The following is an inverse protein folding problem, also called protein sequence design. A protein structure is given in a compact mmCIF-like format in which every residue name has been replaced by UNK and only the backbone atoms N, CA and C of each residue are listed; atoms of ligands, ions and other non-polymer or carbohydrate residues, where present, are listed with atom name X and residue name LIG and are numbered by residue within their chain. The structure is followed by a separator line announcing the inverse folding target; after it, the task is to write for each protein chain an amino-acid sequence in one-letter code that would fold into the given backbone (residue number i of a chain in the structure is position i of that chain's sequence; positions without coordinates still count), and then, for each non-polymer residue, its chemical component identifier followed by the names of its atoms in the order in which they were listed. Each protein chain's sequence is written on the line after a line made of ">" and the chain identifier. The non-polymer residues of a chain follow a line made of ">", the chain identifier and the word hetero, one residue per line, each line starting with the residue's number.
data_IF_504856603964
#
_entry.id   IF_504856603964
#
_cell.length_a   1.000
_cell.length_b   1.000
_cell.length_c   1.000
_cell.angle_alpha   90.00
_cell.angle_beta   90.00
_cell.angle_gamma   90.00
#
_symmetry.space_group_name_H-M   'P 1'
#
loop_
_entity.id
_entity.type
_entity.pdbx_description
1 polymer ?
#
# COMPACT_ATOMS: atom_id res chain seq x y z
N UNK A 1 -25.30 -8.83 1.58
CA UNK A 1 -24.63 -8.79 3.37
C UNK A 1 -23.35 -8.64 3.07
N UNK A 2 -22.69 -7.71 2.94
CA UNK A 2 -21.33 -7.00 3.33
C UNK A 2 -21.49 -7.25 4.95
N UNK A 3 -20.73 -8.71 5.57
CA UNK A 3 -20.97 -8.86 6.43
C UNK A 3 -19.53 -7.68 7.25
N UNK A 4 -19.73 -6.94 8.79
CA UNK A 4 -19.03 -5.99 9.06
C UNK A 4 -18.23 -6.59 10.51
N UNK A 5 -17.80 -7.67 10.20
CA UNK A 5 -16.27 -8.60 10.49
C UNK A 5 -15.35 -8.49 9.47
N UNK A 6 -14.08 -8.34 9.58
CA UNK A 6 -13.01 -8.14 9.24
C UNK A 6 -12.63 -9.58 9.01
N UNK A 7 -12.12 -9.62 7.71
CA UNK A 7 -12.06 -11.47 7.69
C UNK A 7 -10.82 -12.11 7.71
N UNK A 8 -11.12 -12.37 8.88
CA UNK A 8 -9.71 -13.36 9.41
C UNK A 8 -9.56 -14.78 8.65
N UNK A 9 -10.04 -14.26 7.41
CA UNK A 9 -10.06 -15.76 6.80
C UNK A 9 -9.90 -15.11 5.35
N UNK A 10 -9.25 -14.77 4.16
CA UNK A 10 -9.10 -14.38 3.39
C UNK A 10 -8.30 -15.08 2.57
N UNK A 11 -9.41 -16.21 1.84
CA UNK A 11 -9.08 -17.44 0.59
C UNK A 11 -8.24 -16.75 -0.77
N UNK A 12 -8.45 -15.58 -0.79
CA UNK A 12 -7.66 -15.33 -2.23
C UNK A 12 -6.03 -15.15 -1.62
N UNK A 13 -5.43 -15.64 -0.30
CA UNK A 13 -4.27 -15.71 0.26
C UNK A 13 -4.08 -16.94 -0.14
N UNK A 14 -4.72 -18.18 -0.30
CA UNK A 14 -4.63 -19.67 -0.48
C UNK A 14 -4.12 -19.97 -1.50
N UNK A 15 -4.88 -19.44 -2.62
CA UNK A 15 -4.90 -19.57 -4.05
C UNK A 15 -5.02 -18.60 -5.62
N UNK A 16 -4.26 -19.11 -6.14
CA UNK A 16 -4.67 -17.95 -7.41
C UNK A 16 -6.03 -18.24 -7.73
N UNK A 17 -6.23 -18.95 -7.72
CA UNK A 17 -7.64 -19.12 -8.59
C UNK A 17 -8.46 -18.94 -7.42
N UNK A 18 -8.77 -18.88 -6.16
CA UNK A 18 -9.53 -18.13 -5.32
C UNK A 18 -9.55 -16.84 -5.62
N UNK A 19 -8.53 -16.01 -5.69
CA UNK A 19 -8.29 -14.49 -5.94
C UNK A 19 -9.00 -14.24 -7.67
N UNK A 20 -8.88 -15.17 -8.52
CA UNK A 20 -9.70 -15.04 -9.99
C UNK A 20 -10.87 -15.22 -9.53
N UNK A 21 -11.27 -16.26 -8.79
CA UNK A 21 -13.30 -16.69 -8.26
C UNK A 21 -13.20 -15.48 -8.01
N UNK A 22 -12.44 -14.61 -7.06
CA UNK A 22 -13.61 -13.43 -6.05
C UNK A 22 -13.70 -11.99 -7.05
N UNK A 23 -12.46 -12.47 -8.30
CA UNK A 23 -12.59 -11.21 -9.38
C UNK A 23 -13.41 -11.38 -10.39
N UNK A 24 -14.00 -12.46 -10.60
CA UNK A 24 -14.84 -12.66 -11.26
C UNK A 24 -14.32 -13.26 -12.81
N UNK A 25 -13.14 -13.59 -13.01
CA UNK A 25 -12.21 -13.73 -13.86
C UNK A 25 -12.76 -14.83 -14.85
N UNK A 26 -12.81 -14.42 -16.05
CA UNK A 26 -13.33 -15.42 -17.01
C UNK A 26 -12.85 -16.83 -16.96
N UNK A 27 -13.52 -17.67 -17.66
CA UNK A 27 -13.45 -19.12 -17.40
C UNK A 27 -11.65 -19.46 -18.21
N UNK A 28 -11.69 -18.68 -19.22
CA UNK A 28 -10.27 -19.30 -20.35
C UNK A 28 -9.11 -18.84 -19.57
N UNK A 29 -8.86 -17.86 -18.35
CA UNK A 29 -7.37 -17.31 -18.08
C UNK A 29 -7.87 -18.56 -16.84
N UNK A 30 -8.81 -18.74 -16.13
CA UNK A 30 -8.71 -20.06 -15.08
C UNK A 30 -8.49 -21.39 -15.17
N UNK A 31 -9.06 -21.76 -16.20
CA UNK A 31 -8.45 -23.33 -17.23
C UNK A 31 -6.56 -22.85 -17.04
N UNK A 32 -6.27 -21.86 -17.92
CA UNK A 32 -4.85 -21.72 -17.97
C UNK A 32 -3.99 -21.68 -17.21
N UNK A 33 -4.66 -20.75 -15.36
CA UNK A 33 -3.98 -21.07 -14.37
C UNK A 33 -4.02 -22.34 -13.82
N UNK A 34 -4.69 -23.04 -13.69
CA UNK A 34 -5.16 -24.48 -13.41
C UNK A 34 -4.19 -25.25 -14.17
N UNK A 35 -4.17 -25.55 -15.32
CA UNK A 35 -2.52 -26.05 -16.51
C UNK A 35 -1.32 -25.70 -16.22
N UNK A 36 -1.53 -23.80 -15.52
CA UNK A 36 -0.32 -24.06 -15.42
C UNK A 36 0.46 -24.06 -14.00
N UNK A 37 -0.27 -24.19 -12.94
CA UNK A 37 0.01 -24.79 -11.51
C UNK A 37 0.38 -26.10 -11.60
N UNK A 38 -0.38 -27.17 -12.48
CA UNK A 38 0.07 -28.07 -12.72
C UNK A 38 1.13 -28.20 -13.35
N UNK A 39 1.75 -27.84 -14.74
CA UNK A 39 2.82 -27.39 -15.01
C UNK A 39 3.81 -27.06 -14.18
N UNK A 40 3.97 -25.99 -13.38
CA UNK A 40 4.75 -25.61 -12.04
C UNK A 40 4.92 -26.01 -11.07
N UNK A 41 4.46 -27.08 -10.88
CA UNK A 41 4.63 -27.44 -9.64
C UNK A 41 5.57 -28.69 -9.50
N UNK A 42 6.59 -29.08 -8.81
CA UNK A 42 7.39 -29.60 -8.24
C UNK A 42 7.11 -31.08 -8.19
N UNK A 43 7.14 -32.15 -8.71
CA UNK A 43 6.99 -33.25 -8.31
C UNK A 43 8.19 -34.08 -8.27
N UNK A 44 8.00 -34.79 -6.75
CA UNK A 44 8.81 -36.18 -6.60
C UNK A 44 8.97 -36.86 -7.34
N UNK A 45 10.02 -37.55 -7.53
CA UNK A 45 11.23 -38.07 -8.71
C UNK A 45 10.11 -39.96 -8.78
N UNK A 46 9.57 -40.05 -8.08
CA UNK A 46 8.66 -41.45 -8.35
C UNK A 46 7.06 -41.61 -8.60
N UNK A 47 6.59 -40.39 -8.95
CA UNK A 47 5.20 -40.31 -9.20
C UNK A 47 4.50 -40.39 -11.04
N UNK A 48 4.71 -40.99 -11.17
CA UNK A 48 4.20 -41.70 -13.25
C UNK A 48 3.07 -41.07 -13.35
N UNK A 49 1.97 -40.69 -12.36
CA UNK A 49 0.61 -40.41 -12.35
C UNK A 49 1.26 -38.85 -12.87
N UNK A 50 1.63 -38.49 -12.23
CA UNK A 50 1.93 -36.72 -11.80
C UNK A 50 2.97 -36.68 -13.45
N UNK A 51 3.43 -36.98 -13.15
CA UNK A 51 4.58 -36.85 -14.49
C UNK A 51 3.67 -36.76 -15.97
N UNK A 52 2.71 -37.80 -16.32
CA UNK A 52 2.03 -38.03 -17.09
C UNK A 52 1.10 -36.74 -17.49
N UNK A 53 0.64 -36.31 -16.01
CA UNK A 53 -0.66 -35.47 -15.69
C UNK A 53 0.13 -34.00 -16.48
N UNK A 54 1.40 -33.54 -15.76
CA UNK A 54 2.40 -32.31 -15.92
C UNK A 54 2.18 -32.29 -17.81
N UNK A 55 2.66 -33.92 -18.48
CA UNK A 55 2.55 -33.81 -19.92
C UNK A 55 1.77 -33.40 -20.16
N UNK A 56 0.56 -33.48 -20.10
CA UNK A 56 -0.92 -33.64 -20.24
C UNK A 56 -1.20 -31.80 -20.49
N UNK A 57 -0.90 -31.69 -19.48
CA UNK A 57 -1.36 -30.01 -18.79
C UNK A 57 -0.40 -29.11 -20.09
N UNK A 58 0.88 -29.78 -20.31
CA UNK A 58 1.72 -28.38 -21.09
C UNK A 58 1.01 -28.53 -22.59
N UNK A 59 1.10 -30.30 -23.16
CA UNK A 59 0.34 -30.25 -23.88
C UNK A 59 -0.81 -29.16 -24.39
N UNK A 60 -2.01 -29.41 -22.97
CA UNK A 60 -3.23 -28.33 -23.27
C UNK A 60 -3.01 -26.84 -23.46
N UNK A 61 -1.88 -26.40 -22.53
CA UNK A 61 -1.64 -25.37 -23.23
C UNK A 61 -0.90 -24.38 -24.25
N UNK A 62 -0.36 -25.43 -24.92
CA UNK A 62 0.02 -24.83 -26.16
C UNK A 62 -0.85 -25.40 -27.38
N UNK A 63 -1.89 -25.76 -26.92
CA UNK A 63 -3.27 -25.84 -28.03
C UNK A 63 -3.61 -25.22 -27.60
N UNK A 64 -4.42 -24.32 -26.09
CA UNK A 64 -5.03 -23.62 -26.09
C UNK A 64 -5.09 -22.47 -26.84
N UNK A 65 -5.58 -21.96 -27.70
CA UNK A 65 -5.61 -20.60 -28.42
C UNK A 65 -6.02 -19.30 -27.73
N UNK A 66 -4.93 -18.80 -27.76
CA UNK A 66 -5.40 -17.26 -26.97
C UNK A 66 -4.82 -16.49 -27.53
N UNK A 67 -5.15 -15.15 -27.97
CA UNK A 67 -5.15 -14.15 -28.78
C UNK A 67 -4.01 -13.27 -27.67
N UNK A 68 -3.03 -12.75 -28.51
CA UNK A 68 -2.14 -11.94 -28.10
C UNK A 68 -2.43 -10.79 -27.00
N UNK A 69 -3.82 -10.09 -27.05
CA UNK A 69 -4.41 -9.51 -26.31
C UNK A 69 -4.86 -10.54 -25.10
N UNK A 70 -5.53 -11.81 -25.33
CA UNK A 70 -5.52 -12.58 -23.89
C UNK A 70 -4.59 -12.54 -23.00
N UNK A 71 -3.21 -13.05 -23.97
CA UNK A 71 -1.80 -13.35 -22.70
C UNK A 71 -1.54 -12.26 -22.28
N UNK A 72 -1.56 -11.21 -22.84
CA UNK A 72 -1.15 -10.28 -22.08
C UNK A 72 -2.07 -9.67 -20.81
N UNK A 73 -3.63 -9.81 -20.82
CA UNK A 73 -4.27 -9.81 -20.31
C UNK A 73 -4.51 -11.39 -18.86
N UNK A 74 -4.25 -11.91 -19.29
CA UNK A 74 -3.27 -13.39 -18.57
C UNK A 74 -1.82 -12.63 -17.44
N UNK A 75 -1.32 -12.17 -18.37
CA UNK A 75 0.02 -11.94 -17.82
C UNK A 75 -0.27 -10.80 -16.51
N UNK A 76 -0.98 -9.67 -16.87
CA UNK A 76 -1.62 -8.41 -16.04
C UNK A 76 -2.34 -9.44 -15.26
N UNK A 77 -3.27 -10.41 -14.89
CA UNK A 77 -4.13 -10.59 -14.08
C UNK A 77 -3.04 -11.60 -12.83
N UNK A 78 -1.36 -12.01 -13.49
CA UNK A 78 -0.54 -12.87 -12.84
C UNK A 78 -0.32 -11.54 -11.61
N UNK A 79 0.47 -10.35 -13.10
CA UNK A 79 1.46 -9.53 -11.45
C UNK A 79 -0.38 -8.92 -10.63
N UNK A 80 -1.20 -8.92 -10.87
CA UNK A 80 -2.09 -8.40 -9.80
C UNK A 80 -2.31 -8.92 -8.88
N UNK A 81 -2.27 -10.30 -8.94
CA UNK A 81 -1.67 -11.08 -7.69
C UNK A 81 -0.59 -11.13 -6.92
N UNK A 82 0.27 -11.23 -7.28
CA UNK A 82 1.44 -10.59 -7.14
C UNK A 82 1.41 -9.52 -6.27
N UNK A 83 0.88 -8.40 -6.86
CA UNK A 83 0.69 -6.96 -6.43
C UNK A 83 0.25 -7.38 -5.09
N UNK A 84 -1.46 -7.88 -4.88
CA UNK A 84 -2.08 -8.33 -4.02
C UNK A 84 -1.62 -8.87 -2.82
N UNK A 85 -0.34 -10.34 -3.39
CA UNK A 85 0.45 -10.85 -2.09
C UNK A 85 0.98 -9.87 -1.43
N UNK A 86 1.71 -8.94 -2.29
CA UNK A 86 3.41 -7.90 -1.77
C UNK A 86 2.27 -7.07 -0.66
N UNK A 87 0.75 -6.19 -1.12
CA UNK A 87 0.85 -5.91 -0.26
C UNK A 87 -0.32 -5.86 1.03
N UNK A 88 -0.49 -7.56 1.08
CA UNK A 88 -0.81 -8.08 2.25
C UNK A 88 0.42 -8.55 2.88
N UNK A 89 1.66 -9.22 2.39
CA UNK A 89 2.59 -9.24 3.01
C UNK A 89 3.41 -7.96 4.16
N UNK A 90 3.22 -6.91 3.12
CA UNK A 90 3.70 -5.38 3.47
C UNK A 90 2.84 -5.10 4.76
N UNK A 91 1.41 -5.28 4.77
CA UNK A 91 0.65 -5.27 6.39
C UNK A 91 0.91 -5.84 7.61
N UNK A 92 1.39 -6.88 6.95
CA UNK A 92 1.65 -8.36 8.01
C UNK A 92 3.05 -7.74 8.80
N UNK A 93 3.94 -7.29 8.04
CA UNK A 93 5.25 -6.56 8.14
C UNK A 93 5.09 -5.29 9.42
N UNK A 94 4.15 -4.66 8.80
CA UNK A 94 4.08 -3.75 9.70
C UNK A 94 3.14 -4.30 10.94
N UNK A 95 1.79 -4.84 10.74
CA UNK A 95 1.34 -5.35 12.39
C UNK A 95 2.64 -5.96 13.08
N UNK A 96 3.68 -6.82 12.68
CA UNK A 96 4.56 -7.82 13.28
C UNK A 96 5.19 -6.41 14.26
N UNK A 97 5.81 -5.38 13.18
CA UNK A 97 6.72 -4.23 13.85
C UNK A 97 6.26 -3.64 14.70
N UNK A 98 4.70 -2.96 14.44
CA UNK A 98 3.74 -2.25 15.42
C UNK A 98 3.69 -3.28 17.11
N UNK A 99 3.71 -4.48 17.28
CA UNK A 99 3.37 -5.70 18.22
C UNK A 99 4.91 -5.38 18.71
N UNK A 100 6.00 -5.17 18.41
CA UNK A 100 7.34 -5.21 18.93
C UNK A 100 7.81 -3.33 19.28
N UNK A 101 6.52 -2.94 19.32
CA UNK A 101 6.57 -1.20 19.72
C UNK A 101 7.60 -0.51 18.75
N UNK A 102 7.71 -1.22 17.53
CA UNK A 102 8.82 -0.34 16.36
C UNK A 102 7.98 0.16 15.64
N UNK A 103 7.26 1.30 16.36
CA UNK A 103 6.23 1.94 15.13
C UNK A 103 7.01 2.82 14.39
N UNK A 104 7.76 3.52 14.33
CA UNK A 104 8.83 4.35 12.96
C UNK A 104 9.05 3.01 11.96
N UNK A 105 9.36 1.62 12.20
CA UNK A 105 9.64 0.96 11.20
C UNK A 105 8.17 0.66 10.68
N UNK A 106 7.14 0.05 11.42
CA UNK A 106 5.68 -0.52 11.09
C UNK A 106 5.18 0.50 10.18
N UNK A 107 5.34 1.62 10.72
CA UNK A 107 4.42 3.02 9.17
C UNK A 107 5.06 2.90 8.38
N UNK A 108 6.41 2.45 7.65
CA UNK A 108 6.65 2.39 6.56
C UNK A 108 6.08 1.60 5.32
N UNK A 109 5.91 0.34 6.39
CA UNK A 109 5.31 -0.61 5.81
C UNK A 109 3.87 -0.54 5.36
N UNK A 110 3.15 0.26 6.24
CA UNK A 110 1.49 0.58 6.22
C UNK A 110 1.44 1.60 5.01
N UNK A 111 2.39 2.32 5.25
CA UNK A 111 2.36 3.70 3.69
C UNK A 111 2.29 2.69 2.59
N UNK A 112 3.67 1.73 2.31
CA UNK A 112 3.72 1.13 1.19
C UNK A 112 3.04 0.16 0.97
N UNK A 113 2.14 -0.28 1.85
CA UNK A 113 1.31 -0.97 1.69
C UNK A 113 -0.73 -0.29 1.51
N UNK A 114 -0.74 1.01 1.97
CA UNK A 114 -1.63 1.40 1.11
C UNK A 114 -1.32 2.37 -0.17
N UNK A 115 -0.29 2.71 -0.42
CA UNK A 115 0.41 2.96 -1.84
C UNK A 115 -0.03 2.05 -2.94
N UNK A 116 0.50 0.81 -2.79
CA UNK A 116 0.37 -0.11 -3.58
C UNK A 116 -1.69 -0.73 -3.43
N UNK A 117 -1.98 -0.78 -2.36
CA UNK A 117 -3.43 -0.94 -2.71
C UNK A 117 -4.27 -0.37 -3.64
N UNK A 118 -3.84 1.06 -3.16
CA UNK A 118 -4.27 2.38 -4.25
C UNK A 118 -4.34 2.08 -5.33
N UNK A 119 -3.02 1.49 -5.68
CA UNK A 119 -2.63 0.78 -7.46
C UNK A 119 -3.76 -0.05 -8.17
N UNK A 120 -3.74 -0.52 -7.34
CA UNK A 120 -4.90 -1.91 -7.69
C UNK A 120 -6.31 -1.47 -7.63
N UNK A 121 -6.65 -0.65 -6.60
CA UNK A 121 -8.11 0.23 -6.75
C UNK A 121 -8.54 0.61 -7.95
N UNK A 122 -7.36 1.77 -8.25
CA UNK A 122 -7.62 2.39 -9.65
C UNK A 122 -8.43 2.37 -10.50
N UNK A 123 -7.81 0.79 -10.83
CA UNK A 123 -7.83 -0.32 -11.87
C UNK A 123 -9.47 -0.60 -11.51
N UNK A 124 -10.48 -0.36 -12.26
CA UNK A 124 -12.25 -0.55 -11.83
C UNK A 124 -12.44 -1.74 -12.38
N UNK A 125 -11.77 -2.72 -13.09
CA UNK A 125 -12.64 -3.48 -13.45
C UNK A 125 -12.67 -4.85 -12.61
N UNK A 126 -12.08 -4.98 -11.45
CA UNK A 126 -12.05 -6.15 -10.93
C UNK A 126 -12.46 -6.11 -9.21
N UNK A 127 -13.30 -6.19 -8.88
CA UNK A 127 -14.35 -6.24 -7.67
C UNK A 127 -13.47 -6.67 -6.18
N UNK A 128 -12.58 -7.13 -6.33
CA UNK A 128 -11.88 -7.43 -5.18
C UNK A 128 -10.22 -8.50 -5.06
N UNK A 129 -9.67 -6.95 -6.02
CA UNK A 129 -8.78 -7.03 -6.91
C UNK A 129 -7.40 -6.61 -5.55
N UNK A 130 -7.98 -5.92 -4.30
CA UNK A 130 -7.24 -5.23 -3.86
C UNK A 130 -7.34 -5.53 -2.04
N UNK A 131 -6.57 -5.66 -0.98
CA UNK A 131 -6.85 -5.62 0.12
C UNK A 131 -8.06 -4.70 0.45
N UNK A 132 -8.84 -5.24 1.53
CA UNK A 132 -9.84 -4.16 2.24
C UNK A 132 -9.02 -2.75 2.46
N UNK A 133 -9.66 -1.32 2.50
CA UNK A 133 -8.83 -0.36 2.57
C UNK A 133 -9.35 -0.09 3.59
N UNK A 134 -10.31 -0.19 4.19
CA UNK A 134 -10.79 0.58 5.52
C UNK A 134 -10.13 0.09 6.63
N UNK A 135 -9.72 -1.57 6.90
CA UNK A 135 -9.06 -2.24 7.50
C UNK A 135 -7.34 -1.62 7.89
N UNK A 136 -7.25 -1.31 6.19
CA UNK A 136 -5.57 -0.92 6.01
C UNK A 136 -5.43 0.11 6.35
N UNK A 137 -6.06 1.75 6.24
CA UNK A 137 -6.09 2.77 6.70
C UNK A 137 -6.61 2.71 8.14
N UNK A 138 -7.25 1.47 8.81
CA UNK A 138 -7.32 1.82 9.87
C UNK A 138 -6.35 1.43 11.13
N UNK A 139 -5.45 0.06 10.45
CA UNK A 139 -4.38 0.14 10.67
C UNK A 139 -2.70 0.58 10.75
N UNK A 140 -3.14 1.52 9.53
CA UNK A 140 -2.33 2.50 9.53
C UNK A 140 -2.00 3.84 10.81
N UNK A 141 -3.52 4.57 10.77
CA UNK A 141 -3.84 5.65 11.66
C UNK A 141 -4.05 4.69 12.85
N UNK A 142 -3.83 3.86 13.61
CA UNK A 142 -3.77 3.55 15.04
C UNK A 142 -2.28 3.14 14.93
N UNK A 143 -0.94 2.98 14.03
CA UNK A 143 0.19 2.79 13.89
C UNK A 143 0.73 3.99 14.17
N UNK A 144 0.36 5.18 14.28
CA UNK A 144 0.14 6.86 13.88
C UNK A 144 -0.30 7.32 15.69
N UNK A 145 -1.18 6.42 15.71
CA UNK A 145 -1.97 7.35 17.62
C UNK A 145 -0.77 6.79 18.41
N UNK A 146 -0.27 5.61 18.75
CA UNK A 146 0.75 4.98 18.95
C UNK A 146 1.96 5.47 18.96
N UNK A 147 2.47 5.36 17.83
CA UNK A 147 4.14 6.32 17.79
C UNK A 147 3.72 7.71 18.53
N UNK A 148 2.37 8.49 18.18
CA UNK A 148 2.24 9.70 18.66
C UNK A 148 2.33 9.82 20.49
N UNK A 149 1.38 8.94 20.62
CA UNK A 149 1.28 8.96 22.07
C UNK A 149 2.93 8.29 22.82
N UNK A 150 3.51 7.54 22.30
CA UNK A 150 5.16 7.08 22.90
C UNK A 150 6.33 8.41 23.04
N UNK A 151 6.26 8.95 21.49
CA UNK A 151 6.85 10.46 21.40
C UNK A 151 6.50 11.18 22.29
N UNK A 152 5.32 11.66 22.62
CA UNK A 152 4.60 12.46 23.28
C UNK A 152 4.92 12.12 24.82
N UNK A 153 4.66 11.32 25.29
CA UNK A 153 5.36 10.97 26.72
C UNK A 153 7.07 10.99 26.99
N UNK A 154 7.53 10.29 25.69
CA UNK A 154 8.73 10.42 26.14
C UNK A 154 9.24 12.36 26.17
N UNK A 155 9.25 12.72 25.22
CA UNK A 155 9.26 14.27 24.82
C UNK A 155 9.19 14.84 26.38
N UNK A 156 7.98 14.49 27.01
CA UNK A 156 7.32 14.80 28.46
C UNK A 156 8.11 14.71 29.35
N UNK A 157 9.28 13.19 29.35
CA UNK A 157 9.81 12.31 30.39
C UNK A 157 11.57 13.11 30.27
N UNK A 158 11.72 13.28 28.79
CA UNK A 158 13.01 13.59 28.43
C UNK A 158 13.60 14.71 28.38
N UNK A 159 14.32 15.32 29.13
CA UNK A 159 14.48 16.71 28.79
C UNK A 159 15.24 16.81 27.59
N UNK A 160 16.41 15.78 27.16
CA UNK A 160 17.38 15.68 26.24
C UNK A 160 16.33 15.65 24.71
N UNK A 161 15.15 14.75 25.35
CA UNK A 161 14.86 13.86 23.63
C UNK A 161 14.58 14.95 22.38
N UNK A 162 14.75 15.25 21.53
CA UNK A 162 14.70 15.67 19.94
C UNK A 162 14.05 15.27 19.32
N UNK A 163 12.42 15.78 18.37
CA UNK A 163 11.66 15.55 17.81
C UNK A 163 12.37 15.46 16.37
N UNK A 164 13.39 15.29 16.15
CA UNK A 164 14.38 14.92 14.53
C UNK A 164 13.60 13.61 13.96
N UNK A 165 13.36 12.68 14.81
CA UNK A 165 12.96 11.37 13.81
C UNK A 165 11.05 11.60 13.93
N UNK A 166 10.71 12.25 14.44
CA UNK A 166 9.10 12.81 13.96
C UNK A 166 9.18 13.90 12.89
N UNK A 167 9.95 14.91 12.97
CA UNK A 167 10.65 15.65 11.96
C UNK A 167 10.65 15.17 10.01
N UNK A 168 11.71 13.75 10.66
CA UNK A 168 12.44 13.39 9.22
C UNK A 168 11.63 12.01 8.43
N UNK A 169 10.61 11.58 9.55
CA UNK A 169 10.11 10.57 9.17
C UNK A 169 8.82 10.20 9.75
N UNK A 170 7.85 10.54 10.52
CA UNK A 170 6.74 10.96 10.98
C UNK A 170 5.99 11.94 9.91
N UNK A 171 6.29 13.07 9.92
CA UNK A 171 5.54 14.00 9.06
C UNK A 171 5.66 13.78 7.35
N UNK A 172 6.65 12.74 6.67
CA UNK A 172 6.58 12.17 5.67
C UNK A 172 5.50 11.54 5.15
N UNK A 173 5.22 10.67 6.56
CA UNK A 173 4.03 9.73 6.48
C UNK A 173 2.69 9.91 6.29
N UNK A 174 2.94 11.18 8.21
CA UNK A 174 1.65 12.01 8.07
C UNK A 174 0.84 12.46 6.50
N UNK A 175 1.65 13.08 5.71
CA UNK A 175 0.99 13.57 4.51
C UNK A 175 0.91 12.91 3.83
N UNK A 176 0.55 11.25 3.48
CA UNK A 176 0.14 10.30 2.65
C UNK A 176 -1.64 10.36 3.39
N UNK A 177 -1.80 10.39 4.65
CA UNK A 177 -3.05 10.91 5.43
C UNK A 177 -3.86 12.13 5.35
N UNK A 178 -3.17 13.20 4.93
CA UNK A 178 -3.79 14.35 3.59
C UNK A 178 -3.97 14.59 2.88
N UNK A 179 -3.85 13.19 2.43
CA UNK A 179 -4.40 12.82 1.21
C UNK A 179 -5.92 11.74 0.38
N UNK A 180 -5.75 11.25 1.79
CA UNK A 180 -6.84 10.30 2.41
C UNK A 180 -8.12 10.29 3.09
N UNK A 181 -9.03 9.41 3.31
CA UNK A 181 -10.52 9.96 4.19
C UNK A 181 -10.72 11.03 5.09
N UNK A 182 -12.21 11.17 5.38
CA UNK A 182 -12.17 12.20 5.95
C UNK A 182 -11.52 11.85 8.08
N UNK A 183 -11.56 10.81 7.74
CA UNK A 183 -11.52 9.95 9.23
C UNK A 183 -9.74 10.58 9.44
N UNK A 184 -9.06 10.74 8.67
CA UNK A 184 -7.60 10.69 8.41
C UNK A 184 -7.23 12.44 8.65
N UNK A 185 -8.23 13.30 7.77
CA UNK A 185 -8.15 14.75 8.41
C UNK A 185 -8.19 14.71 9.67
N UNK A 186 -9.16 13.90 9.97
CA UNK A 186 -9.99 14.58 11.36
C UNK A 186 -8.80 14.06 12.76
N UNK A 187 -8.01 13.05 12.16
CA UNK A 187 -7.06 12.89 12.68
C UNK A 187 -5.61 13.95 13.00
N UNK A 188 -5.58 14.16 11.61
CA UNK A 188 -4.32 14.91 11.35
C UNK A 188 -4.92 16.06 12.43
N UNK A 189 -5.92 16.83 12.58
CA UNK A 189 -6.27 18.20 13.39
C UNK A 189 -6.00 17.90 14.78
N UNK A 190 -6.49 16.37 15.35
CA UNK A 190 -6.49 16.40 16.27
C UNK A 190 -4.99 16.58 16.81
N UNK A 191 -3.70 15.78 15.90
CA UNK A 191 -2.46 15.74 16.12
C UNK A 191 -2.13 16.94 16.38
N UNK A 192 -2.54 17.71 15.53
CA UNK A 192 -2.10 19.41 15.28
C UNK A 192 -2.24 19.89 16.56
N UNK A 193 -3.99 19.86 17.21
CA UNK A 193 -4.19 20.29 18.24
C UNK A 193 -3.69 20.07 19.56
N UNK A 194 -2.66 18.71 19.58
CA UNK A 194 -2.34 17.81 20.98
C UNK A 194 -0.50 18.23 20.94
N UNK A 195 0.05 18.67 19.76
CA UNK A 195 0.88 19.30 19.69
C UNK A 195 1.20 21.14 19.87
N UNK A 196 0.11 21.51 19.45
CA UNK A 196 0.22 23.02 19.95
C UNK A 196 -0.17 23.21 21.45
N UNK A 197 -1.31 21.96 21.89
CA UNK A 197 -1.39 22.31 23.45
C UNK A 197 -0.57 22.09 24.23
N UNK A 198 1.15 21.27 23.68
CA UNK A 198 2.35 21.23 24.68
C UNK A 198 3.15 21.97 24.69
N UNK A 199 2.91 22.82 23.31
CA UNK A 199 3.97 24.16 23.56
C UNK A 199 3.31 24.90 24.52
N UNK A 200 1.82 25.35 25.22
CA UNK A 200 1.36 25.89 26.40
C UNK A 200 1.94 25.48 27.61
N UNK A 201 2.22 24.46 27.76
CA UNK A 201 2.70 23.52 29.00
C UNK A 201 3.88 23.54 29.27
N UNK A 202 5.05 23.74 28.76
CA UNK A 202 6.54 23.47 28.21
C UNK A 202 7.38 25.08 28.96
N UNK A 203 8.47 24.70 29.48
CA UNK A 203 9.22 26.02 29.88
C UNK A 203 10.19 26.52 29.24
N UNK A 204 9.99 27.51 28.80
CA UNK A 204 11.18 28.19 27.43
C UNK A 204 12.44 27.25 27.49
N UNK A 205 12.81 26.33 26.87
CA UNK A 205 14.19 25.56 26.68
C UNK A 205 14.40 25.28 25.50
N UNK A 206 15.70 24.72 25.02
CA UNK A 206 15.78 23.87 24.04
C UNK A 206 14.92 23.11 22.90
N UNK A 207 14.43 22.66 24.27
CA UNK A 207 12.55 21.92 23.88
C UNK A 207 12.28 21.95 23.07
N UNK A 208 11.56 23.44 23.50
CA UNK A 208 10.65 24.45 22.76
C UNK A 208 10.82 24.70 21.69
N UNK A 209 12.54 24.86 21.21
CA UNK A 209 13.02 25.47 20.18
C UNK A 209 12.67 24.19 18.85
N UNK A 210 12.98 23.07 19.44
CA UNK A 210 12.82 21.47 18.85
C UNK A 210 10.93 21.70 18.73
N UNK A 211 10.22 21.95 19.33
CA UNK A 211 9.03 22.03 19.25
C UNK A 211 8.41 22.65 18.08
N UNK A 212 9.05 24.07 18.26
CA UNK A 212 8.64 24.84 17.74
C UNK A 212 8.56 24.88 16.15
N UNK A 213 9.93 24.16 15.48
CA UNK A 213 10.49 23.44 14.02
C UNK A 213 9.36 22.67 13.74
N UNK A 214 9.75 21.82 14.55
CA UNK A 214 8.31 20.30 14.63
C UNK A 214 7.17 20.91 14.30
N UNK A 215 6.33 21.90 14.74
CA UNK A 215 4.90 22.22 14.60
C UNK A 215 4.79 23.82 13.33
N UNK A 216 6.30 23.88 13.11
CA UNK A 216 6.23 24.68 11.65
C UNK A 216 5.89 23.80 10.82
N UNK A 217 6.58 22.69 10.74
CA UNK A 217 6.41 22.02 9.25
C UNK A 217 5.30 20.85 9.04
N UNK A 218 4.88 20.74 10.92
CA UNK A 218 3.62 19.99 10.54
C UNK A 218 2.78 20.54 10.49
N UNK A 219 2.34 22.06 10.23
CA UNK A 219 1.52 22.88 9.73
C UNK A 219 1.69 23.54 8.50
N UNK A 220 2.89 23.36 7.95
CA UNK A 220 3.35 23.28 6.56
C UNK A 220 2.71 22.50 5.62
N UNK A 221 1.88 23.00 4.19
CA UNK A 221 1.67 21.99 3.13
C UNK A 221 3.08 21.05 2.75
N UNK A 222 2.46 19.90 2.01
CA UNK A 222 2.97 18.69 1.77
C UNK A 222 3.80 18.61 0.64
N UNK A 223 5.25 18.17 0.65
CA UNK A 223 6.06 17.62 -0.60
C UNK A 223 5.38 15.98 0.00
N UNK A 224 4.93 15.15 -1.03
CA UNK A 224 4.79 13.88 -1.20
C UNK A 224 6.29 13.24 -1.34
N UNK A 225 6.57 12.48 -0.70
CA UNK A 225 7.26 11.57 -0.40
C UNK A 225 6.72 10.12 -1.27
N UNK A 226 7.66 9.50 -2.37
CA UNK A 226 7.33 8.23 -2.58
C UNK A 226 8.28 6.99 -1.76
N UNK A 227 7.70 6.03 -1.24
CA UNK A 227 8.26 4.89 -0.08
C UNK A 227 8.45 4.19 -1.57
N UNK A 228 9.95 3.63 -1.18
CA UNK A 228 10.83 2.82 -2.30
C UNK A 228 11.16 1.54 -1.41
N UNK A 229 10.67 0.34 -2.59
CA UNK A 229 10.78 -0.76 -2.08
C UNK A 229 11.06 -1.49 -1.02
N UNK A 230 9.96 -1.69 -0.16
CA UNK A 230 10.51 -2.35 1.16
C UNK A 230 10.91 -4.50 1.01
N UNK A 231 11.59 -4.94 1.77
CA UNK A 231 12.04 -5.63 1.81
C UNK A 231 10.60 -6.85 2.34
N UNK A 232 9.95 -7.40 1.28
CA UNK A 232 8.70 -8.17 2.00
C UNK A 232 9.00 -9.82 1.92
N UNK A 233 8.41 -10.55 3.14
CA UNK A 233 8.59 -11.60 3.26
C UNK A 233 6.84 -11.95 2.92
N UNK A 234 7.33 -13.24 1.81
CA UNK A 234 5.68 -14.26 1.47
C UNK A 234 5.58 -15.28 1.51
N UNK A 235 6.25 -15.73 2.83
CA UNK A 235 5.97 -16.95 3.19
C UNK A 235 5.11 -17.00 4.10
N UNK A 236 3.72 -17.73 4.46
CA UNK A 236 2.94 -18.44 5.07
C UNK A 236 2.00 -17.58 5.48
N UNK A 237 1.47 -16.53 4.36
CA UNK A 237 0.75 -15.24 4.30
C UNK A 237 -0.68 -15.38 4.43
N UNK A 238 -0.76 -16.56 4.51
CA UNK A 238 -2.22 -17.30 4.96
C UNK A 238 -2.37 -17.07 6.92
N UNK A 239 -1.40 -18.36 7.14
CA UNK A 239 -1.34 -18.44 8.67
C UNK A 239 -0.99 -17.06 9.47
N UNK A 240 -0.20 -16.58 9.03
CA UNK A 240 0.54 -14.79 9.57
C UNK A 240 -0.94 -13.55 9.36
N UNK A 241 -1.57 -13.97 8.17
CA UNK A 241 -3.01 -13.13 8.52
C UNK A 241 -3.81 -12.80 9.70
N UNK A 242 -4.31 -14.39 10.01
CA UNK A 242 -5.44 -14.61 10.48
C UNK A 242 -4.86 -14.24 11.69
N UNK A 243 -3.73 -14.99 12.20
CA UNK A 243 -2.98 -14.02 13.11
C UNK A 243 -2.95 -12.44 13.53
N UNK A 244 -2.35 -11.86 12.65
CA UNK A 244 -2.47 -10.60 12.66
C UNK A 244 -3.77 -9.73 12.77
N UNK A 245 -4.68 -10.35 12.19
CA UNK A 245 -6.21 -9.94 12.37
C UNK A 245 -6.59 -9.93 14.18
N UNK A 246 -6.57 -11.12 14.43
CA UNK A 246 -7.04 -11.43 15.14
C UNK A 246 -6.24 -10.89 16.53
N UNK A 247 -5.06 -10.50 16.51
CA UNK A 247 -4.35 -10.13 17.25
C UNK A 247 -4.83 -8.71 17.41
N UNK A 248 -4.37 -7.75 16.20
CA UNK A 248 -4.76 -6.19 16.18
C UNK A 248 -6.23 -6.00 17.04
N UNK A 249 -7.33 -7.02 16.54
CA UNK A 249 -9.03 -6.72 17.69
C UNK A 249 -8.46 -6.86 19.02
N UNK A 250 -7.59 -8.16 19.49
CA UNK A 250 -7.85 -8.47 21.10
C UNK A 250 -6.38 -7.01 21.44
N UNK A 251 -5.51 -6.67 20.61
CA UNK A 251 -5.27 -5.61 21.36
C UNK A 251 -5.66 -4.48 21.23
N UNK A 252 -6.12 -4.30 20.47
CA UNK A 252 -6.93 -3.00 20.23
C UNK A 252 -8.49 -2.94 19.94
N UNK A 253 -9.40 -3.09 21.23
CA UNK A 253 -10.73 -3.52 20.67
C UNK A 253 -11.41 -1.96 20.14
N UNK A 254 -11.00 -0.89 20.22
CA UNK A 254 -11.33 0.16 19.23
C UNK A 254 -11.05 0.10 17.80
N UNK A 255 -10.35 -1.11 17.61
CA UNK A 255 -10.14 -1.83 16.02
C UNK A 255 -11.39 -2.21 15.57
N UNK A 256 -12.52 -3.30 16.32
CA UNK A 256 -13.53 -3.86 16.35
C UNK A 256 -14.76 -2.87 15.81
N UNK A 257 -14.83 -1.58 15.75
CA UNK A 257 -15.59 -0.80 15.89
C UNK A 257 -16.80 -0.83 15.15
N UNK A 258 -17.82 -1.55 15.97
CA UNK A 258 -19.67 -1.34 15.05
C UNK A 258 -19.69 0.18 15.50
N UNK A 259 -19.39 1.19 14.82
CA UNK A 259 -20.31 2.61 14.92
C UNK A 259 -21.73 2.84 14.73
N UNK A 260 -21.89 2.47 16.23
CA UNK A 260 -23.73 2.86 16.50
C UNK A 260 -23.58 3.30 18.02
N UNK A 261 -22.90 4.05 18.16
CA UNK A 261 -23.20 4.95 18.83
C UNK A 261 -22.89 6.33 18.44
N UNK A 262 -24.14 7.24 18.48
CA UNK A 262 -24.52 8.55 18.16
C UNK A 262 -24.24 9.59 19.11
N UNK A 263 -23.23 10.28 18.35
CA UNK A 263 -23.12 11.27 19.56
C UNK A 263 -24.18 11.97 20.35
N UNK A 264 -24.60 11.88 21.68
CA UNK A 264 -25.48 12.38 22.22
C UNK A 264 -24.63 13.84 22.53
N UNK A 265 -25.69 15.08 21.48
CA UNK A 265 -25.01 15.81 21.56
C UNK A 265 -25.41 16.71 23.54
N UNK A 266 -24.57 17.17 24.15
CA UNK A 266 -24.85 17.69 25.41
C UNK A 266 -25.87 18.74 25.62
N UNK A 267 -26.89 18.72 25.93
CA UNK A 267 -28.05 20.08 26.37
C UNK A 267 -27.66 21.22 26.27
N UNK A 268 -27.59 21.96 25.30
CA UNK A 268 -27.62 23.34 25.86
C UNK A 268 -28.49 24.44 25.82
N UNK A 269 -29.44 24.25 26.42
CA UNK A 269 -30.19 25.08 27.15
C UNK A 269 -29.83 26.72 28.13
N UNK A 270 -30.03 27.90 27.42
CA UNK A 270 -30.05 28.93 28.46
C UNK A 270 -28.54 29.61 28.60
N UNK A 271 -28.33 30.55 27.96
CA UNK A 271 -28.34 32.27 28.62
C UNK A 271 -27.64 32.80 27.62
N UNK A 272 -28.23 33.80 27.03
CA UNK A 272 -27.70 35.27 26.78
C UNK A 272 -27.26 35.56 25.59
N UNK A 273 -27.64 36.36 24.94
CA UNK A 273 -27.50 37.16 23.68
C UNK A 273 -26.77 38.29 24.03
N UNK A 274 -25.38 38.52 23.71
CA UNK A 274 -24.39 39.90 23.29
C UNK A 274 -24.18 39.82 21.34
N UNK A 275 -24.13 41.34 21.34
CA UNK A 275 -23.98 41.25 19.95
C UNK A 275 -22.78 41.86 19.97
N UNK A 276 -21.76 41.30 18.95
CA UNK A 276 -20.82 41.90 18.35
C UNK A 276 -20.06 42.12 16.68
N UNK A 277 -20.00 42.83 16.09
CA UNK A 277 -20.20 42.92 14.73
C UNK A 277 -18.82 41.82 13.89
N UNK A 278 -18.94 41.37 13.17
CA UNK A 278 -18.15 40.61 11.86
C UNK A 278 -17.00 41.57 11.67
N UNK A 279 -15.54 41.30 11.80
CA UNK A 279 -14.48 41.79 11.58
C UNK A 279 -14.23 41.16 10.12
N UNK A 280 -14.44 42.40 9.32
CA UNK A 280 -13.99 41.99 8.08
C UNK A 280 -11.98 41.24 7.75
N UNK A 281 -11.85 40.41 7.08
CA UNK A 281 -11.11 40.04 6.85
C UNK A 281 -10.77 40.21 4.83
N UNK A 282 -9.75 40.91 4.33
CA UNK A 282 -9.67 41.37 3.05
C UNK A 282 -8.93 39.96 2.22
N UNK A 283 -10.08 39.64 1.22
CA UNK A 283 -9.68 38.91 0.32
C UNK A 283 -8.86 39.43 -0.65
N UNK A 284 -7.58 38.86 -1.07
CA UNK A 284 -6.48 39.51 -1.78
C UNK A 284 -7.03 38.18 -2.98
N UNK A 285 -7.61 38.96 -4.10
CA UNK A 285 -7.85 38.14 -4.94
C UNK A 285 -6.34 38.31 -5.97
N UNK A 286 -5.49 37.51 -5.95
CA UNK A 286 -4.19 37.50 -7.01
C UNK A 286 -5.22 36.98 -8.67
N UNK A 287 -5.51 37.51 -9.18
CA UNK A 287 -5.50 37.37 -11.10
C UNK A 287 -4.22 36.74 -11.63
N UNK A 288 -3.90 35.89 -11.79
CA UNK A 288 -3.06 35.13 -12.60
C UNK A 288 -3.96 34.47 -14.01
N UNK A 289 -3.34 35.52 -15.09
CA UNK A 289 -3.88 35.03 -16.36
C UNK A 289 -3.20 33.76 -16.89
N UNK A 290 -4.07 33.33 -18.09
CA UNK A 290 -3.97 31.97 -19.17
C UNK A 290 -2.63 32.39 -19.57
N UNK A 291 -1.95 31.50 -20.22
CA UNK A 291 -1.16 31.44 -21.64
C UNK A 291 -2.00 30.16 -22.43
N UNK A 292 -2.42 30.51 -23.01
CA UNK A 292 -3.00 29.74 -24.39
C UNK A 292 -2.41 28.67 -24.91
N UNK A 293 -2.82 27.51 -25.52
CA UNK A 293 -2.37 26.52 -26.38
C UNK A 293 -1.33 26.79 -27.12
N UNK A 294 -0.48 25.76 -27.05
CA UNK A 294 0.81 25.38 -28.22
C UNK A 294 1.10 24.17 -28.61
N UNK A 295 1.01 23.90 -29.61
CA UNK A 295 0.75 22.14 -30.08
C UNK A 295 1.52 21.86 -29.75
N UNK A 296 2.10 20.20 -29.30
CA UNK A 296 2.75 19.11 -29.10
C UNK A 296 3.95 18.67 -30.67
N UNK A 297 5.29 18.52 -30.31
CA UNK A 297 5.82 18.03 -31.55
C UNK A 297 6.06 16.46 -31.58
N UNK A 298 5.52 16.09 -33.01
CA UNK A 298 5.39 14.72 -32.98
C UNK A 298 6.79 14.29 -33.04
N UNK A 299 7.92 13.13 -32.51
CA UNK A 299 8.37 12.62 -33.23
C UNK A 299 8.49 11.48 -34.15
N UNK A 300 8.91 11.37 -35.11
CA UNK A 300 8.97 10.54 -36.28
C UNK A 300 9.96 9.13 -35.80
N UNK A 301 9.83 8.09 -35.50
CA UNK A 301 10.18 6.78 -35.90
C UNK A 301 10.04 6.25 -37.30
N UNK A 302 11.52 6.77 -38.24
CA UNK A 302 11.62 6.18 -39.79
C UNK A 302 12.89 5.84 -39.71
N UNK A 303 13.24 4.95 -39.75
CA UNK A 303 14.31 4.26 -40.80
C UNK A 303 15.81 4.41 -40.09
N UNK A 304 16.63 3.82 -39.99
CA UNK A 304 17.96 3.27 -40.85
C UNK A 304 18.52 2.29 -39.97
N UNK A 305 18.37 0.89 -40.99
CA UNK A 305 19.31 -0.15 -40.81
C UNK A 305 20.13 -0.33 -42.03
N UNK A 306 21.49 -0.99 -41.81
CA UNK A 306 21.67 -1.74 -42.87
C UNK A 306 23.26 -2.49 -42.17
N UNK A 307 22.70 -3.80 -42.31
CA UNK A 307 23.84 -4.87 -42.41
C UNK A 307 25.62 -4.56 -42.43
N UNK A 308 26.28 -5.13 -41.50
CA UNK A 308 27.18 -5.80 -42.23
C UNK A 308 27.94 -7.37 -41.61
N UNK A 309 27.77 -8.22 -42.23
CA UNK A 309 28.48 -9.03 -42.21
C UNK A 309 29.31 -9.21 -43.20
N UNK A 310 30.42 -9.90 -42.69
CA UNK A 310 31.85 -10.52 -42.72
C UNK A 310 31.90 -12.04 -42.34
N UNK A 311 31.59 -12.89 -43.17
CA UNK A 311 32.10 -14.39 -43.81
C UNK A 311 34.12 -14.04 -43.49
N UNK A 312 34.31 -15.24 -42.88
CA UNK A 312 35.64 -15.70 -43.39
C UNK A 312 35.65 -17.38 -42.86
N UNK A 313 36.46 -17.94 -44.06
CA UNK A 313 36.23 -19.15 -44.20
C UNK A 313 37.39 -19.86 -43.58
N UNK A 314 37.77 -21.36 -43.64
CA UNK A 314 38.66 -22.10 -43.93
C UNK A 314 39.78 -22.07 -42.72
N UNK A 315 40.27 -23.55 -42.71
CA UNK A 315 40.24 -24.88 -43.05
C UNK A 315 40.45 -25.94 -42.35
N UNK A 316 40.35 -26.81 -42.67
CA UNK A 316 41.41 -28.46 -42.43
C UNK A 316 41.13 -28.61 -40.71
N UNK A 317 40.92 -30.08 -40.48
CA UNK A 317 41.25 -31.07 -40.84
C UNK A 317 40.69 -32.39 -40.32
N UNK A 318 40.61 -33.33 -40.81
CA UNK A 318 39.93 -34.74 -40.75
C UNK A 318 40.85 -35.52 -40.16
N UNK A 319 41.15 -36.44 -38.72
CA UNK A 319 41.21 -38.33 -39.45
C UNK A 319 40.00 -39.06 -38.99
N UNK A 320 39.91 -39.76 -39.95
CA UNK A 320 39.97 -41.36 -40.34
C UNK A 320 40.33 -41.94 -39.14
N UNK A 321 39.54 -42.91 -39.11
CA UNK A 321 39.14 -43.82 -37.72
C UNK A 321 40.54 -45.27 -38.23
N UNK A 322 40.80 -46.13 -37.47
CA UNK A 322 40.89 -47.83 -37.74
C UNK A 322 40.67 -48.83 -36.81
N UNK A 323 39.99 -49.40 -37.29
CA UNK A 323 39.66 -50.86 -36.33
C UNK A 323 38.29 -51.01 -35.86
#
# INVERSE_FOLDING_TARGET
>A
IITSALPHNDLRLQHILSYFSANRVELIYRQRAIYDIIRLTSIPNDDIRLKIFKLQAQIICNEMQMSNDDVQTYQKLLTDYKDFRSVIAAFLAGCQLMNEDKFEEAITYFCVACEYNLRLSKQCTLPMRAMDSCLLFKARRLCFERWNDVVINRFKTDPDYRLDTMTHQFLPCLMQLKLSSEEDQAYITEIQRIWCLLLDKIEPTERTLSLEEFLQRLLEQPIGQHYHSVSINKHQLVERYDEAVKDLIHRYPSFSGNTNEQPQSPNRSNRTSVLTAPVSIPVVIQQHSEPSSESMPIINLRGSSPMQQDDDEQDSSLPTSPS
#
